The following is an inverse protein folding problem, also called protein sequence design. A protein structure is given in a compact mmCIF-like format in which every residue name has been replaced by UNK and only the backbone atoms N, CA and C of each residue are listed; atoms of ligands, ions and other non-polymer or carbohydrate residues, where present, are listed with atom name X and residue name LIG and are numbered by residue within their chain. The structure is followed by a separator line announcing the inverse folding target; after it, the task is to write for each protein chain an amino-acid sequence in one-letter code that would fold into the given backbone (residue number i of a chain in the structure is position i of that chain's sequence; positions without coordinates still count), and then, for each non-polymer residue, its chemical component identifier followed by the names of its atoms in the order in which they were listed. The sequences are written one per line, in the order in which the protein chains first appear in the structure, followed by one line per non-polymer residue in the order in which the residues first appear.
data_IF_107174877691
#
_entry.id   IF_107174877691
#
_cell.length_a   1.000
_cell.length_b   1.000
_cell.length_c   1.000
_cell.angle_alpha   90.00
_cell.angle_beta   90.00
_cell.angle_gamma   90.00
#
_symmetry.space_group_name_H-M   'P 1'
#
loop_
_entity.id
_entity.type
_entity.pdbx_description
1 polymer ?
#
# COMPACT_ATOMS: atom_id res chain seq x y z
N UNK A 1 -11.87 1.63 -16.98
CA UNK A 1 -12.59 1.22 -15.92
C UNK A 1 -12.71 1.31 -14.34
N UNK A 2 -11.46 1.49 -14.09
CA UNK A 2 -11.54 1.94 -12.97
C UNK A 2 -10.87 3.51 -12.69
N UNK A 3 -11.63 4.13 -11.49
CA UNK A 3 -11.01 5.58 -11.36
C UNK A 3 -10.11 5.84 -10.30
N UNK A 4 -10.18 4.74 -9.38
CA UNK A 4 -9.38 4.51 -7.94
C UNK A 4 -9.33 2.89 -7.35
N UNK A 5 -8.40 3.20 -6.70
CA UNK A 5 -8.53 1.56 -5.76
C UNK A 5 -8.37 1.48 -4.37
N UNK A 6 -9.26 1.20 -3.30
CA UNK A 6 -9.64 0.66 -1.96
C UNK A 6 -9.19 -0.93 -1.55
N UNK A 7 -8.10 -0.49 -0.98
CA UNK A 7 -7.90 -2.21 -0.09
C UNK A 7 -7.35 -2.15 1.53
N UNK A 8 -8.43 -2.60 1.35
CA UNK A 8 -8.88 -2.96 3.32
C UNK A 8 -7.82 -3.65 3.63
N UNK A 9 -7.65 -2.97 5.09
CA UNK A 9 -6.70 -4.60 6.23
C UNK A 9 -7.62 -5.59 6.55
N UNK A 10 -7.17 -5.84 7.74
CA UNK A 10 -7.17 -7.56 8.07
C UNK A 10 -6.39 -8.38 7.30
N UNK A 11 -5.12 -8.79 8.75
CA UNK A 11 -4.04 -9.49 8.66
C UNK A 11 -4.09 -10.75 8.14
N UNK A 12 -4.75 -11.32 7.74
CA UNK A 12 -5.14 -12.73 6.86
C UNK A 12 -5.44 -12.09 5.77
N UNK A 13 -6.44 -11.18 5.46
CA UNK A 13 -6.73 -10.68 4.22
C UNK A 13 -5.78 -10.12 3.24
N UNK A 14 -4.94 -9.11 4.03
CA UNK A 14 -4.06 -8.53 3.08
C UNK A 14 -2.73 -9.33 2.83
N UNK A 15 -2.02 -10.48 3.94
CA UNK A 15 -1.61 -11.43 3.18
C UNK A 15 -1.69 -12.59 2.35
N UNK A 16 -2.95 -12.52 2.43
CA UNK A 16 -3.19 -13.45 1.55
C UNK A 16 -3.51 -12.84 -0.30
N UNK A 17 -3.60 -11.61 -0.07
CA UNK A 17 -3.60 -10.49 -1.29
C UNK A 17 -2.21 -10.24 -1.92
N UNK A 18 -1.03 -10.21 -0.89
CA UNK A 18 0.33 -10.00 -1.53
C UNK A 18 0.97 -11.03 -1.89
N UNK A 19 0.26 -12.22 -1.42
CA UNK A 19 0.89 -13.71 -2.23
C UNK A 19 0.54 -13.69 -3.45
N UNK A 20 -0.73 -13.01 -4.07
CA UNK A 20 -1.37 -13.37 -5.14
C UNK A 20 -0.26 -12.25 -6.26
N UNK A 21 -0.02 -13.05 -7.50
CA UNK A 21 0.74 -12.31 -8.56
C UNK A 21 0.01 -11.06 -9.13
N UNK A 22 -1.39 -11.35 -9.52
CA UNK A 22 -2.32 -10.89 -10.49
C UNK A 22 -2.60 -9.34 -9.13
N UNK A 23 -3.07 -9.87 -8.32
CA UNK A 23 -3.47 -8.49 -7.42
C UNK A 23 -2.25 -7.58 -7.60
N UNK A 24 -0.79 -8.14 -7.17
CA UNK A 24 0.19 -7.21 -7.33
C UNK A 24 0.41 -6.80 -8.53
N UNK A 25 0.20 -7.57 -9.49
CA UNK A 25 0.54 -6.63 -10.87
C UNK A 25 -0.31 -5.43 -10.66
N UNK A 26 -2.06 -5.87 -10.70
CA UNK A 26 -3.08 -5.00 -11.13
C UNK A 26 -3.30 -3.64 -9.81
N UNK A 27 -2.54 -3.91 -8.88
CA UNK A 27 -2.17 -2.90 -8.05
C UNK A 27 -0.85 -2.00 -8.31
N UNK A 28 -0.20 -2.33 -8.96
CA UNK A 28 1.41 -1.81 -9.38
C UNK A 28 0.74 -0.79 -10.58
N UNK A 29 -0.26 -1.37 -11.69
CA UNK A 29 -0.64 -1.03 -12.56
C UNK A 29 -1.81 0.50 -12.20
N UNK A 30 -2.25 0.20 -11.07
CA UNK A 30 -2.69 1.96 -10.84
C UNK A 30 -1.69 3.01 -10.64
N UNK A 31 -0.25 3.03 -9.98
CA UNK A 31 0.66 4.01 -9.65
C UNK A 31 1.00 4.30 -10.95
N UNK A 32 1.39 3.24 -12.15
CA UNK A 32 1.95 2.99 -13.27
C UNK A 32 0.67 4.36 -14.13
N UNK A 33 -0.20 4.15 -13.90
CA UNK A 33 -1.33 5.46 -14.49
C UNK A 33 -1.63 7.03 -13.68
N UNK A 34 -0.75 6.36 -12.64
CA UNK A 34 -0.86 8.11 -11.52
C UNK A 34 -2.83 8.13 -10.72
N UNK A 35 -3.11 7.21 -10.91
CA UNK A 35 -4.66 6.77 -10.54
C UNK A 35 -4.31 6.83 -8.67
N UNK A 36 -5.55 8.02 -8.45
CA UNK A 36 -5.55 7.48 -6.88
C UNK A 36 -5.71 5.83 -6.04
N UNK A 37 -5.15 5.71 -4.96
CA UNK A 37 -5.09 4.63 -4.46
C UNK A 37 -5.25 4.40 -2.78
N UNK A 38 -5.96 4.29 -2.13
CA UNK A 38 -6.25 4.09 -0.75
C UNK A 38 -6.15 2.53 0.09
N UNK A 39 -4.83 2.82 0.99
CA UNK A 39 -4.82 1.08 1.90
C UNK A 39 -5.09 1.59 3.42
N UNK A 40 -5.73 0.64 3.64
CA UNK A 40 -5.94 0.66 5.39
C UNK A 40 -4.88 -0.36 6.33
N UNK A 41 -5.11 0.15 7.43
CA UNK A 41 -4.47 -0.94 8.12
C UNK A 41 -2.98 -1.94 7.73
N UNK A 42 -3.42 -3.02 7.42
CA UNK A 42 -2.18 -4.06 7.00
C UNK A 42 -2.49 -4.08 5.43
N UNK A 43 -3.10 -3.34 4.70
CA UNK A 43 -3.26 -2.92 3.33
C UNK A 43 -1.86 -2.80 2.76
N UNK A 44 -0.66 -1.89 3.97
CA UNK A 44 0.26 -1.54 2.85
C UNK A 44 1.43 -2.60 2.66
N UNK A 45 0.83 -3.92 3.18
CA UNK A 45 1.85 -5.43 2.84
C UNK A 45 1.52 -5.67 1.06
N UNK A 46 0.36 -4.88 0.49
CA UNK A 46 0.45 -5.61 -0.74
C UNK A 46 1.15 -4.48 -1.92
N UNK A 47 0.85 -3.10 -0.93
CA UNK A 47 2.02 -2.19 -1.68
C UNK A 47 3.37 -2.18 -1.55
N UNK A 48 3.83 -3.03 -0.27
CA UNK A 48 5.40 -3.27 -0.26
C UNK A 48 5.71 -4.38 -1.62
N UNK A 49 4.51 -5.54 -1.98
CA UNK A 49 5.24 -6.60 -2.79
C UNK A 49 4.94 -5.78 -4.30
N UNK A 50 3.92 -4.61 -3.96
CA UNK A 50 3.69 -4.19 -5.72
C UNK A 50 5.01 -2.78 -6.12
N UNK A 51 6.09 -3.01 -4.53
CA UNK A 51 7.32 -2.30 -5.49
C UNK A 51 6.72 -0.31 -5.56
N UNK A 52 6.06 0.28 -4.71
CA UNK A 52 5.20 1.66 -5.34
C UNK A 52 5.57 2.22 -3.98
N UNK A 53 6.31 2.01 -2.75
CA UNK A 53 6.30 2.76 -1.89
C UNK A 53 7.36 3.59 -1.55
N UNK A 54 8.83 3.18 -2.39
CA UNK A 54 10.11 3.93 -1.87
C UNK A 54 9.92 5.44 -2.34
N UNK A 55 10.72 5.85 -0.95
CA UNK A 55 10.20 7.44 -1.38
C UNK A 55 9.35 8.22 -0.57
N UNK A 56 7.91 7.49 -0.42
CA UNK A 56 6.99 7.60 -0.04
C UNK A 56 7.08 7.90 1.31
N UNK A 57 5.76 8.89 1.89
CA UNK A 57 5.81 8.88 3.50
C UNK A 57 4.23 8.63 3.54
N UNK A 58 3.95 7.41 4.89
CA UNK A 58 2.76 6.70 4.29
C UNK A 58 2.56 6.55 6.20
N UNK A 59 1.46 5.82 6.40
CA UNK A 59 1.17 5.56 7.54
C UNK A 59 0.38 4.15 7.78
N UNK A 60 -0.07 3.35 8.60
CA UNK A 60 -0.52 2.17 8.66
C UNK A 60 -0.90 1.46 9.88
N UNK A 61 -0.90 0.15 9.97
CA UNK A 61 -1.08 -0.31 11.29
C UNK A 61 0.00 -0.41 11.75
N UNK A 62 0.70 0.06 12.67
CA UNK A 62 1.23 -0.22 13.75
C UNK A 62 2.95 -1.00 13.43
N UNK A 63 2.38 -2.35 13.28
CA UNK A 63 3.45 -3.37 13.07
C UNK A 63 4.03 -3.39 11.90
N UNK A 64 3.54 -2.84 10.78
CA UNK A 64 4.12 -2.65 9.38
C UNK A 64 5.05 -1.87 9.34
N UNK A 65 5.42 -0.74 10.34
CA UNK A 65 6.51 0.22 9.92
C UNK A 65 7.42 -0.28 9.88
N UNK A 66 8.99 -1.34 10.19
CA UNK A 66 9.56 -1.95 10.29
C UNK A 66 9.50 -2.08 8.59
N UNK A 67 8.37 -3.23 8.24
CA UNK A 67 8.31 -3.76 6.66
C UNK A 67 8.62 -2.30 5.50
N UNK A 68 7.41 -1.19 5.84
CA UNK A 68 7.27 0.17 4.91
C UNK A 68 8.46 0.37 4.81
N UNK A 69 9.71 0.91 6.28
CA UNK A 69 10.76 1.76 6.72
C UNK A 69 11.70 0.66 5.57
N UNK A 70 12.21 -0.66 5.70
CA UNK A 70 12.44 -1.64 4.94
C UNK A 70 12.41 -1.44 3.29
N UNK A 71 11.06 -1.54 3.13
CA UNK A 71 11.00 -1.26 1.66
C UNK A 71 11.20 0.32 0.91
N UNK A 72 11.71 1.17 2.14
CA UNK A 72 12.13 2.36 1.44
C UNK A 72 11.43 3.74 1.54
N UNK A 73 10.26 3.60 2.71
CA UNK A 73 9.05 4.86 2.77
C UNK A 73 9.28 5.25 3.96
N UNK A 74 9.12 6.38 4.44
CA UNK A 74 8.63 7.45 5.73
C UNK A 74 7.64 6.65 6.24
N UNK A 75 7.41 6.39 7.24
CA UNK A 75 6.21 5.66 8.39
C UNK A 75 6.06 6.69 8.99
N UNK A 76 4.81 7.09 9.41
CA UNK A 76 4.36 8.45 10.22
C UNK A 76 3.00 7.82 11.15
N UNK A 77 2.89 8.30 12.28
CA UNK A 77 1.79 8.25 13.16
C UNK A 77 0.85 9.38 13.17
N UNK A 78 -0.15 8.91 12.01
CA UNK A 78 -0.92 10.18 11.83
C UNK A 78 -2.58 9.02 11.22
N UNK A 79 -3.57 9.42 12.18
CA UNK A 79 -4.56 9.39 11.58
C UNK A 79 -4.87 9.17 10.31
N UNK A 80 -4.36 9.62 9.09
CA UNK A 80 -4.24 9.42 7.76
C UNK A 80 -3.15 10.62 7.03
N UNK A 81 -2.69 9.73 6.13
CA UNK A 81 -1.35 10.23 5.44
C UNK A 81 -1.82 10.28 3.90
N UNK A 82 -1.35 11.32 3.03
CA UNK A 82 -1.61 10.88 1.67
C UNK A 82 -0.26 12.04 1.03
N UNK A 83 0.13 10.90 0.19
CA UNK A 83 1.37 11.51 -0.48
C UNK A 83 1.18 10.91 -2.34
N UNK A 84 1.15 11.53 -2.78
CA UNK A 84 0.94 11.45 -5.02
C UNK A 84 -0.06 10.61 -5.22
N UNK A 85 -1.28 10.75 -4.42
CA UNK A 85 -2.58 10.06 -4.77
C UNK A 85 -2.30 8.94 -4.01
N UNK A 86 -2.09 8.17 -3.11
CA UNK A 86 -1.88 7.68 -2.09
C UNK A 86 -2.53 7.90 -0.82
#
# INVERSE_FOLDING_TARGET
DFHGLVIPGGTVGADTLRADKDVVAFVHDFFSQGKPVGAICHAPWVLIEAGVLKGRTITSYPSLKTDITNAGATWVDKEVMTDSGL
#
